data_IF_210695153265
#
_entry.id   IF_210695153265
#
_cell.length_a   1.000
_cell.length_b   1.000
_cell.length_c   1.000
_cell.angle_alpha   90.00
_cell.angle_beta   90.00
_cell.angle_gamma   90.00
#
_symmetry.space_group_name_H-M   'P 1'
#
loop_
_entity.id
_entity.type
_entity.pdbx_description
1 polymer ?
#
# COMPACT_ATOMS: atom_id res chain seq x y z
N UNK A 1 7.46 1.34 -5.75
CA UNK A 1 7.28 3.13 -5.17
C UNK A 1 6.66 3.25 -4.84
N UNK A 2 5.37 3.57 -5.71
CA UNK A 2 3.88 4.33 -4.73
C UNK A 2 3.45 3.63 -3.85
N UNK A 3 3.31 2.51 -3.43
CA UNK A 3 2.96 1.20 -2.37
C UNK A 3 3.62 1.75 -1.19
N UNK A 4 4.63 1.84 -1.22
CA UNK A 4 5.99 1.97 -0.41
C UNK A 4 5.76 3.63 0.14
N UNK A 5 5.28 4.32 -0.36
CA UNK A 5 4.92 5.84 -0.36
C UNK A 5 3.67 5.99 0.42
N UNK A 6 3.00 5.20 -0.07
CA UNK A 6 1.31 5.34 0.46
C UNK A 6 1.78 4.87 1.88
N UNK A 7 2.39 3.65 2.39
CA UNK A 7 2.37 2.95 2.89
C UNK A 7 3.29 3.82 4.38
N UNK A 8 3.97 4.38 4.14
CA UNK A 8 4.50 5.30 4.89
C UNK A 8 4.49 6.84 5.22
N UNK A 9 3.08 7.10 4.19
CA UNK A 9 2.31 8.81 4.80
C UNK A 9 2.83 9.37 3.57
N UNK A 10 3.78 9.31 2.91
CA UNK A 10 4.54 10.05 2.47
C UNK A 10 3.73 10.94 0.65
N UNK A 11 3.95 11.96 0.84
CA UNK A 11 3.29 12.93 -0.55
C UNK A 11 4.24 12.01 -1.42
N UNK A 12 3.73 11.15 -2.78
CA UNK A 12 4.51 10.59 -3.95
C UNK A 12 3.38 11.21 -5.01
N UNK A 13 4.65 11.47 -6.21
CA UNK A 13 3.72 11.11 -7.10
C UNK A 13 4.79 10.73 -8.37
N UNK A 14 4.46 9.49 -9.43
CA UNK A 14 5.13 8.47 -10.16
C UNK A 14 5.23 9.05 -11.44
N UNK A 15 6.16 8.53 -12.17
CA UNK A 15 6.24 8.60 -14.01
C UNK A 15 6.86 10.19 -14.16
N UNK A 16 7.28 10.95 -13.51
CA UNK A 16 7.46 11.98 -13.87
C UNK A 16 9.06 12.08 -14.27
N UNK A 17 9.54 11.88 -15.57
CA UNK A 17 10.83 11.09 -16.49
C UNK A 17 11.97 12.47 -15.89
N UNK A 18 11.76 13.65 -16.27
CA UNK A 18 12.47 14.95 -16.55
C UNK A 18 12.48 15.59 -14.70
N UNK A 19 12.13 14.93 -13.97
CA UNK A 19 12.00 16.11 -12.32
C UNK A 19 13.38 15.85 -11.52
N UNK A 20 13.86 14.95 -11.60
CA UNK A 20 15.33 15.33 -10.98
C UNK A 20 16.70 16.16 -11.65
N UNK A 21 16.24 16.64 -13.09
CA UNK A 21 16.85 17.84 -13.83
C UNK A 21 16.69 18.71 -13.62
N UNK A 22 15.03 19.23 -13.02
CA UNK A 22 14.72 20.80 -13.10
C UNK A 22 14.68 20.73 -11.93
N UNK A 23 14.60 20.31 -10.42
CA UNK A 23 15.32 20.77 -9.40
C UNK A 23 16.65 20.78 -8.69
N UNK A 24 17.18 22.10 -8.39
CA UNK A 24 18.27 22.04 -7.24
C UNK A 24 17.82 22.31 -5.98
N UNK A 25 19.62 22.16 -5.30
CA UNK A 25 19.61 22.10 -4.05
C UNK A 25 19.07 23.56 -3.59
N UNK A 26 17.94 23.49 -2.45
CA UNK A 26 17.22 24.24 -1.73
C UNK A 26 16.16 25.24 -2.79
N UNK A 27 15.83 24.32 -3.49
CA UNK A 27 14.46 24.83 -4.34
C UNK A 27 13.31 24.36 -3.48
N UNK A 28 12.25 24.85 -3.81
CA UNK A 28 10.94 25.24 -3.08
C UNK A 28 10.21 23.94 -3.91
N UNK A 29 9.88 22.73 -3.55
CA UNK A 29 9.04 22.13 -3.96
C UNK A 29 7.46 21.78 -3.62
N UNK A 30 6.67 21.44 -4.01
CA UNK A 30 5.33 21.81 -3.96
C UNK A 30 4.81 20.16 -4.96
N UNK A 31 4.90 18.84 -3.85
CA UNK A 31 4.12 17.37 -4.11
C UNK A 31 2.98 17.57 -4.09
N UNK A 32 2.09 17.20 -4.83
CA UNK A 32 0.68 17.33 -4.51
C UNK A 32 0.20 15.21 -5.08
N UNK A 33 0.30 14.90 -4.32
CA UNK A 33 0.10 12.86 -4.42
C UNK A 33 -1.53 12.74 -4.95
N UNK A 34 -2.45 13.40 -4.12
CA UNK A 34 -3.94 13.51 -4.85
C UNK A 34 -3.98 13.97 -5.83
N UNK A 35 -3.58 14.79 -6.49
CA UNK A 35 -3.75 16.00 -8.15
C UNK A 35 -2.63 15.26 -8.68
N UNK A 36 -1.59 14.12 -8.41
CA UNK A 36 -0.45 13.76 -9.17
C UNK A 36 0.39 14.96 -9.77
N UNK A 37 0.57 15.89 -9.53
CA UNK A 37 1.25 17.44 -9.40
C UNK A 37 2.30 17.42 -8.74
N UNK A 38 3.37 18.20 -9.45
CA UNK A 38 4.64 18.61 -9.16
C UNK A 38 4.73 20.20 -9.57
N UNK A 39 4.91 21.11 -8.95
CA UNK A 39 5.45 22.46 -8.87
C UNK A 39 6.89 22.48 -8.22
N UNK A 40 7.83 22.90 -9.03
CA UNK A 40 9.33 23.49 -9.07
C UNK A 40 8.87 24.83 -8.85
N UNK A 41 9.86 25.35 -7.93
CA UNK A 41 10.01 27.01 -8.02
C UNK A 41 8.66 27.91 -7.97
N UNK A 42 7.75 27.17 -6.99
CA UNK A 42 5.67 28.08 -7.23
C UNK A 42 5.99 29.89 -6.61
N UNK A 43 5.15 30.54 -7.42
CA UNK A 43 5.63 31.87 -7.17
C UNK A 43 4.79 31.73 -5.82
N UNK A 44 4.27 33.25 -5.41
CA UNK A 44 4.25 33.33 -3.57
C UNK A 44 2.66 32.94 -3.94
N UNK A 45 1.95 33.39 -5.08
CA UNK A 45 0.57 33.03 -4.74
C UNK A 45 0.44 31.39 -4.77
N UNK A 46 0.96 31.03 -5.70
CA UNK A 46 0.78 29.52 -5.88
C UNK A 46 1.20 28.66 -4.59
N UNK A 47 2.55 29.06 -4.20
CA UNK A 47 3.12 28.32 -2.43
C UNK A 47 1.87 28.86 -1.27
N UNK A 48 1.16 29.99 -1.11
CA UNK A 48 0.00 30.44 -0.60
C UNK A 48 -1.44 29.45 -0.63
N UNK A 49 -1.52 29.47 -1.86
CA UNK A 49 -2.85 28.74 -1.93
C UNK A 49 -2.18 27.08 -1.80
N UNK A 50 -1.48 26.49 -2.09
CA UNK A 50 -1.14 24.83 -1.69
C UNK A 50 -1.05 24.51 -0.37
N UNK A 51 -0.48 25.79 0.52
CA UNK A 51 -0.26 26.02 1.92
C UNK A 51 -2.21 26.26 2.57
N UNK A 52 -2.74 26.78 2.44
CA UNK A 52 -4.51 26.53 2.58
C UNK A 52 -4.61 25.31 3.05
N UNK A 53 -4.54 24.53 1.09
CA UNK A 53 -5.01 23.49 0.86
C UNK A 53 -4.85 22.69 1.94
N UNK A 54 -3.60 22.62 2.19
CA UNK A 54 -2.49 21.38 3.09
C UNK A 54 -3.43 21.97 4.94
N UNK A 55 -3.46 22.87 4.87
CA UNK A 55 -4.02 23.18 6.45
C UNK A 55 -5.64 22.49 6.26
N UNK A 56 -6.49 22.93 5.40
CA UNK A 56 -7.74 22.33 5.22
C UNK A 56 -7.72 20.76 5.18
N UNK A 57 -6.96 20.25 4.36
CA UNK A 57 -6.72 19.03 4.22
C UNK A 57 -5.89 18.10 5.84
N UNK A 58 -4.94 19.04 6.47
CA UNK A 58 -5.31 18.58 8.07
C UNK A 58 -6.06 18.78 9.15
N UNK A 59 -6.80 19.45 8.80
CA UNK A 59 -8.09 19.76 9.64
C UNK A 59 -8.91 18.50 9.57
N UNK A 60 -9.08 18.23 7.80
CA UNK A 60 -10.40 16.83 7.57
C UNK A 60 -9.60 15.50 8.23
N UNK A 61 -8.97 15.47 8.18
CA UNK A 61 -8.27 14.15 9.10
C UNK A 61 -8.16 14.63 10.03
N UNK A 62 -7.74 15.03 10.94
CA UNK A 62 -8.02 15.71 12.48
C UNK A 62 -9.36 15.54 12.85
N UNK A 63 -10.43 15.92 11.68
CA UNK A 63 -12.13 15.80 11.78
C UNK A 63 -12.43 14.11 11.92
N UNK A 64 -12.12 13.27 10.61
CA UNK A 64 -11.84 11.69 10.68
C UNK A 64 -11.13 11.18 11.93
N UNK A 65 -10.36 11.59 12.29
CA UNK A 65 -9.58 11.17 13.53
C UNK A 65 -10.61 10.64 14.84
N UNK A 66 -11.31 11.46 14.91
CA UNK A 66 -12.59 11.35 15.65
C UNK A 66 -13.24 10.21 15.67
N UNK A 67 -13.32 9.07 14.64
CA UNK A 67 -14.60 8.77 14.06
C UNK A 67 -13.87 6.93 14.58
N UNK A 68 -12.49 6.82 14.70
CA UNK A 68 -11.51 6.07 14.48
C UNK A 68 -11.94 4.90 16.03
N UNK A 69 -12.27 5.42 16.59
CA UNK A 69 -13.23 4.33 17.65
C UNK A 69 -14.73 4.08 17.76
N UNK A 70 -15.07 4.28 16.56
CA UNK A 70 -16.69 4.37 16.61
C UNK A 70 -16.90 3.17 15.76
N UNK A 71 -17.47 2.36 16.50
CA UNK A 71 -18.25 0.72 15.58
C UNK A 71 -18.80 1.45 14.47
N UNK A 72 -18.49 0.79 13.12
CA UNK A 72 -19.29 0.88 11.87
C UNK A 72 -20.74 0.08 12.37
N UNK A 73 -21.93 1.41 12.20
CA UNK A 73 -23.29 0.29 12.22
C UNK A 73 -24.03 1.32 11.35
N UNK A 74 -25.02 0.29 10.67
CA UNK A 74 -25.85 0.51 9.51
C UNK A 74 -26.86 1.17 10.51
N UNK A 75 -27.77 1.62 9.47
CA UNK A 75 -28.77 2.30 9.73
C UNK A 75 -30.12 1.73 10.61
N UNK A 76 -30.04 0.15 10.36
CA UNK A 76 -31.03 -0.85 10.62
C UNK A 76 -30.17 -1.50 12.51
N UNK A 77 -29.15 -0.83 12.35
CA UNK A 77 -28.48 -1.69 13.47
C UNK A 77 -27.28 -2.32 13.37
N UNK A 78 -27.02 -2.68 12.13
CA UNK A 78 -25.68 -4.16 12.19
C UNK A 78 -24.75 -3.78 12.12
N UNK A 79 -23.70 -4.07 13.05
CA UNK A 79 -22.53 -4.03 12.92
C UNK A 79 -21.46 -4.45 11.78
N UNK A 80 -20.38 -3.51 11.07
CA UNK A 80 -20.16 -4.12 10.27
C UNK A 80 -18.92 -4.01 10.37
N UNK A 81 -17.63 -4.67 10.44
CA UNK A 81 -16.38 -5.35 10.70
C UNK A 81 -15.31 -4.31 9.80
N UNK A 82 -14.55 -3.22 10.53
CA UNK A 82 -14.01 -2.75 9.26
C UNK A 82 -12.55 -2.89 9.08
N UNK A 83 -12.27 -3.60 7.92
CA UNK A 83 -10.70 -3.97 8.17
C UNK A 83 -9.52 -3.85 7.04
N UNK A 84 -8.88 -3.77 7.28
CA UNK A 84 -7.72 -3.23 6.50
C UNK A 84 -7.28 -4.12 5.42
N UNK A 85 -6.84 -3.38 4.17
CA UNK A 85 -5.73 -4.28 3.34
C UNK A 85 -4.31 -4.29 3.40
N UNK A 86 -3.67 -4.52 3.74
CA UNK A 86 -1.95 -4.61 3.70
C UNK A 86 -1.49 -5.02 2.67
N UNK A 87 -0.08 -4.67 2.66
CA UNK A 87 0.81 -5.70 1.16
C UNK A 87 2.33 -5.81 2.22
N UNK A 88 2.61 -5.14 3.15
CA UNK A 88 3.69 -4.59 3.96
C UNK A 88 3.65 -4.82 5.19
N UNK A 89 4.22 -5.02 5.92
CA UNK A 89 4.23 -5.66 7.61
C UNK A 89 4.52 -4.04 8.48
N UNK A 90 5.00 -3.10 7.98
CA UNK A 90 5.05 -1.46 8.37
C UNK A 90 3.79 -0.87 7.94
N UNK A 91 3.11 -1.51 7.37
CA UNK A 91 1.61 -1.09 7.25
C UNK A 91 0.47 -1.31 8.61
N UNK A 92 0.98 -1.77 9.33
CA UNK A 92 -0.12 -2.03 10.50
C UNK A 92 -0.06 -0.83 11.27
N UNK A 93 1.43 -0.46 11.03
CA UNK A 93 0.85 0.58 12.53
C UNK A 93 -0.05 1.66 12.15
N UNK A 94 -0.29 2.00 10.35
CA UNK A 94 -1.39 2.82 10.25
C UNK A 94 -2.85 2.43 10.06
N UNK A 95 -2.62 0.87 10.29
CA UNK A 95 -4.17 -0.13 10.09
C UNK A 95 -4.44 0.55 11.93
N UNK A 96 -3.70 -0.12 12.55
CA UNK A 96 -3.93 0.14 14.08
C UNK A 96 -4.19 1.54 14.46
N UNK A 97 -4.09 2.86 14.06
CA UNK A 97 -3.61 3.71 14.30
C UNK A 97 -5.34 4.44 13.53
N UNK A 98 -5.26 3.98 12.82
CA UNK A 98 -7.15 4.31 12.03
C UNK A 98 -7.87 3.44 12.55
N UNK A 99 -8.10 2.46 13.13
CA UNK A 99 -8.75 1.87 14.17
C UNK A 99 -9.72 0.52 12.92
N UNK A 100 -8.91 -0.01 12.18
CA UNK A 100 -9.07 -1.04 11.84
C UNK A 100 -9.41 -2.25 12.83
N UNK A 101 -10.29 -2.80 12.52
CA UNK A 101 -10.71 -3.94 13.29
C UNK A 101 -10.09 -5.72 12.89
N UNK A 102 -8.85 -5.51 11.99
CA UNK A 102 -8.03 -6.51 11.86
C UNK A 102 -7.45 -6.03 10.46
N UNK A 103 -7.64 -7.33 9.86
CA UNK A 103 -6.55 -7.10 8.32
C UNK A 103 -7.00 -8.39 7.48
N UNK A 104 -7.97 -7.26 6.88
CA UNK A 104 -8.99 -7.83 6.03
C UNK A 104 -8.69 -8.87 4.84
N UNK A 105 -7.13 -8.11 4.51
CA UNK A 105 -6.54 -9.48 2.99
C UNK A 105 -4.92 -8.52 3.51
N UNK A 106 -4.13 -9.68 3.79
CA UNK A 106 -2.60 -9.45 3.39
C UNK A 106 -2.36 -10.32 2.35
N UNK A 107 -1.94 -9.31 1.51
CA UNK A 107 -1.40 -9.73 -0.06
C UNK A 107 -0.04 -9.73 -0.14
N UNK A 108 0.46 -11.17 0.06
CA UNK A 108 1.76 -11.93 -0.13
C UNK A 108 3.04 -11.76 -1.37
N UNK A 109 2.32 -10.85 -2.17
CA UNK A 109 2.69 -10.99 -3.08
C UNK A 109 4.45 -10.38 -3.08
N UNK A 110 4.41 -9.43 -2.71
CA UNK A 110 4.90 -8.03 -2.51
C UNK A 110 6.50 -8.88 -1.26
N UNK A 111 6.45 -9.91 -1.04
CA UNK A 111 7.37 -10.39 -0.77
C UNK A 111 7.71 -11.11 -1.41
N UNK A 112 7.65 -11.20 -2.92
CA UNK A 112 8.11 -12.27 -3.98
C UNK A 112 8.72 -11.17 -5.16
N UNK A 113 7.66 -9.74 -5.06
CA UNK A 113 8.77 -9.07 -6.25
C UNK A 113 9.80 -8.17 -5.51
N UNK A 114 10.94 -8.15 -6.75
CA UNK A 114 11.87 -7.38 -6.66
C UNK A 114 13.20 -7.89 -5.70
N UNK A 115 13.00 -9.46 -5.85
CA UNK A 115 14.47 -10.43 -5.48
C UNK A 115 14.70 -10.88 -7.00
N UNK A 116 15.91 -11.27 -6.32
CA UNK A 116 16.54 -12.30 -7.39
C UNK A 116 16.25 -14.12 -7.16
N UNK A 117 15.22 -14.30 -5.87
CA UNK A 117 15.26 -15.87 -5.85
C UNK A 117 14.33 -15.63 -4.89
N UNK A 118 13.26 -16.55 -4.39
CA UNK A 118 11.91 -16.64 -3.50
C UNK A 118 13.08 -16.32 -2.26
N UNK A 119 11.55 -15.53 -1.50
CA UNK A 119 11.69 -15.95 0.06
C UNK A 119 11.55 -16.80 0.42
N UNK A 120 12.72 -17.50 1.49
CA UNK A 120 12.82 -18.90 1.92
C UNK A 120 11.41 -18.72 3.35
N UNK A 121 10.70 -19.87 3.45
CA UNK A 121 9.86 -20.29 5.01
C UNK A 121 10.00 -19.40 5.84
N UNK A 122 11.27 -19.23 6.26
CA UNK A 122 11.49 -18.43 7.38
C UNK A 122 10.99 -16.99 7.09
N UNK A 123 11.49 -16.55 6.29
CA UNK A 123 11.56 -14.77 5.84
C UNK A 123 10.13 -14.66 5.15
N UNK A 124 9.11 -15.86 5.01
CA UNK A 124 7.60 -15.60 4.96
C UNK A 124 6.66 -15.87 6.54
N UNK A 125 7.50 -16.67 7.29
CA UNK A 125 7.08 -17.12 8.83
C UNK A 125 7.64 -15.58 9.22
N UNK A 126 8.37 -15.16 9.37
CA UNK A 126 8.61 -14.13 10.33
C UNK A 126 7.62 -12.54 9.75
N UNK A 127 7.52 -12.63 8.63
CA UNK A 127 6.47 -11.74 8.07
C UNK A 127 4.92 -11.43 8.40
N UNK A 128 4.75 -12.94 8.20
CA UNK A 128 3.25 -12.91 8.54
C UNK A 128 3.19 -13.47 10.23
N UNK A 129 3.90 -13.76 11.44
CA UNK A 129 4.51 -13.31 12.33
C UNK A 129 4.30 -11.92 13.02
N UNK A 130 5.12 -11.28 12.53
CA UNK A 130 5.00 -9.71 13.14
C UNK A 130 3.41 -8.83 12.94
N UNK A 131 2.99 -9.28 11.49
CA UNK A 131 1.40 -8.77 11.36
C UNK A 131 0.28 -9.36 12.12
N UNK A 132 0.58 -10.68 12.45
CA UNK A 132 -0.42 -11.46 13.40
C UNK A 132 -0.15 -10.90 14.99
N UNK A 133 1.13 -10.52 15.67
CA UNK A 133 1.70 -10.09 16.98
C UNK A 133 0.92 -8.53 17.03
N UNK A 134 0.97 -7.94 15.91
CA UNK A 134 1.01 -6.76 15.88
C UNK A 134 -0.74 -6.36 16.02
N UNK A 135 -1.51 -7.26 15.54
CA UNK A 135 -2.72 -7.10 15.20
C UNK A 135 -3.76 -7.46 16.00
N UNK A 136 -2.80 -8.87 16.95
CA UNK A 136 -3.48 -9.85 17.59
C UNK A 136 -3.99 -8.58 19.38
N UNK A 137 -5.62 -8.56 19.19
CA UNK A 137 -6.64 -10.07 19.16
C UNK A 137 -7.33 -10.41 17.92
N UNK A 138 -7.11 -9.41 16.72
CA UNK A 138 -7.87 -9.08 15.85
C UNK A 138 -7.76 -10.04 14.78
N UNK A 139 -8.29 -10.79 13.76
CA UNK A 139 -7.95 -11.71 12.66
C UNK A 139 -7.00 -10.75 11.37
N UNK A 140 -6.47 -11.99 11.18
CA UNK A 140 -5.74 -11.57 10.06
C UNK A 140 -5.75 -12.54 9.01
N UNK A 141 -6.24 -12.36 7.78
CA UNK A 141 -6.48 -13.07 6.39
C UNK A 141 -5.35 -12.68 5.48
N UNK A 142 -4.60 -13.71 5.58
CA UNK A 142 -3.59 -13.98 4.50
C UNK A 142 -3.76 -14.36 3.34
N UNK A 143 -3.75 -13.96 2.11
CA UNK A 143 -4.05 -14.66 0.90
C UNK A 143 -2.85 -15.58 0.73
N UNK A 144 -2.69 -16.64 0.48
CA UNK A 144 -1.67 -17.30 -0.36
C UNK A 144 -1.52 -16.44 -1.76
N UNK A 145 0.12 -16.70 -2.06
CA UNK A 145 0.67 -16.19 -3.14
C UNK A 145 -0.32 -15.98 -4.74
N UNK A 146 -0.61 -15.14 -5.39
CA UNK A 146 -1.45 -14.82 -6.54
C UNK A 146 -0.37 -14.23 -7.18
N UNK A 147 0.57 -14.66 -7.95
CA UNK A 147 1.19 -14.32 -8.77
C UNK A 147 1.44 -15.38 -10.19
N UNK A 148 1.53 -15.00 -11.43
CA UNK A 148 1.66 -15.76 -12.51
C UNK A 148 0.30 -14.81 -13.55
N UNK A 149 0.40 -15.44 -14.81
CA UNK A 149 0.06 -14.36 -15.75
C UNK A 149 0.70 -13.35 -16.14
N UNK A 150 0.13 -11.76 -15.79
CA UNK A 150 1.00 -10.65 -16.29
C UNK A 150 2.12 -10.16 -15.47
N UNK A 151 1.56 -11.14 -13.83
CA UNK A 151 3.46 -10.53 -12.75
C UNK A 151 3.80 -11.76 -12.61
N UNK A 152 4.56 -12.07 -13.79
CA UNK A 152 5.59 -13.01 -14.27
C UNK A 152 6.44 -12.66 -13.24
N UNK A 153 7.13 -13.35 -12.23
CA UNK A 153 8.53 -12.94 -11.87
C UNK A 153 10.07 -12.65 -12.65
N UNK A 154 10.50 -12.09 -13.10
CA UNK A 154 11.66 -12.36 -13.89
C UNK A 154 12.89 -13.61 -14.07
N UNK A 155 12.92 -14.40 -12.73
CA UNK A 155 13.56 -15.49 -12.48
C UNK A 155 12.72 -16.92 -13.16
N UNK A 156 11.51 -16.60 -13.63
CA UNK A 156 10.95 -17.48 -13.64
C UNK A 156 10.83 -17.26 -15.27
N UNK A 157 11.56 -18.24 -16.29
CA UNK A 157 11.27 -18.72 -17.75
C UNK A 157 10.15 -19.45 -17.90
N UNK A 158 8.85 -18.77 -17.49
CA UNK A 158 8.20 -19.39 -17.56
C UNK A 158 7.29 -18.87 -19.37
N UNK A 159 7.45 -19.59 -20.38
CA UNK A 159 6.30 -18.91 -21.13
C UNK A 159 5.09 -18.52 -21.32
N UNK A 160 4.98 -17.24 -21.75
CA UNK A 160 4.07 -16.10 -21.89
C UNK A 160 2.84 -16.85 -21.99
N UNK A 161 1.56 -17.94 -21.54
CA UNK A 161 0.42 -18.17 -22.10
C UNK A 161 -0.57 -17.14 -22.51
N UNK A 162 -1.40 -17.55 -24.15
CA UNK A 162 -2.24 -17.42 -24.90
C UNK A 162 -3.42 -16.61 -23.64
N UNK A 163 -3.66 -16.93 -22.91
CA UNK A 163 -4.63 -16.56 -21.70
C UNK A 163 -3.88 -17.21 -20.36
N UNK A 164 -2.88 -16.10 -20.09
CA UNK A 164 -2.37 -16.11 -18.80
C UNK A 164 -3.31 -15.47 -17.21
N UNK A 165 -4.54 -15.84 -17.23
CA UNK A 165 -5.02 -15.60 -16.30
C UNK A 165 -5.73 -16.59 -16.38
N UNK A 166 -6.19 -17.70 -17.24
CA UNK A 166 -6.33 -19.17 -17.11
C UNK A 166 -5.31 -20.12 -16.83
N UNK A 167 -4.04 -19.53 -17.31
CA UNK A 167 -2.90 -20.14 -17.10
C UNK A 167 -2.00 -20.85 -15.43
N UNK A 168 -0.93 -20.63 -15.67
CA UNK A 168 -0.10 -21.11 -14.33
C UNK A 168 0.07 -19.73 -13.54
N UNK A 169 -0.84 -19.73 -12.24
CA UNK A 169 -1.19 -18.75 -11.37
C UNK A 169 -1.94 -19.05 -9.82
N UNK A 170 -1.95 -18.17 -9.09
CA UNK A 170 -2.22 -19.08 -7.70
C UNK A 170 -1.53 -19.91 -7.37
N UNK A 171 -2.90 -20.92 -6.68
CA UNK A 171 -3.39 -22.32 -6.63
C UNK A 171 -2.21 -23.27 -7.48
N UNK A 172 -2.63 -22.84 -8.72
CA UNK A 172 -2.00 -23.75 -9.97
C UNK A 172 -0.07 -23.86 -9.70
N UNK A 173 -0.07 -22.72 -9.70
CA UNK A 173 1.59 -22.02 -9.24
C UNK A 173 1.91 -22.83 -8.05
N UNK A 174 1.40 -22.52 -6.92
CA UNK A 174 1.76 -23.30 -5.69
C UNK A 174 1.66 -24.59 -5.72
N UNK A 175 0.89 -25.55 -6.68
CA UNK A 175 0.95 -27.10 -6.82
C UNK A 175 1.78 -27.22 -6.92
N UNK A 176 2.53 -26.24 -8.14
CA UNK A 176 3.73 -26.83 -9.47
C UNK A 176 5.15 -26.46 -8.38
N UNK A 177 5.04 -25.71 -7.36
CA UNK A 177 6.41 -25.56 -7.04
C UNK A 177 5.86 -25.16 -5.51
N UNK A 178 6.10 -26.35 -4.83
CA UNK A 178 5.64 -26.29 -3.44
C UNK A 178 6.53 -25.74 -2.48
#
# INVERSE_FOLDING_TARGET
TAIMAQAMEIPAVVGMKDITSNVTHNDIVIIDGNEGVVIVKPDPETLENYRRRLKNYRTEVKELSQFVNVPAVTSDGKKIIVAANIEIPEEVRSVISNGAEGIGLFRTEYLFINRAEFPSEEEQLESYQTVIEKVFPNPVIIRTIDLGGDKLLPYFNINVERNPFMGLRAIRFCLKYP
#
